data_IF_705172919421
#
_entry.id   IF_705172919421
#
_cell.length_a   1.000
_cell.length_b   1.000
_cell.length_c   1.000
_cell.angle_alpha   90.00
_cell.angle_beta   90.00
_cell.angle_gamma   90.00
#
_symmetry.space_group_name_H-M   'P 1'
#
loop_
_entity.id
_entity.type
_entity.pdbx_description
1 polymer ?
#
# COMPACT_ATOMS: atom_id res chain seq x y z
N UNK A 1 -15.16 -7.54 3.48
CA UNK A 1 -14.39 -8.29 3.01
C UNK A 1 -14.24 -9.31 4.10
N UNK A 2 -14.30 -10.57 3.88
CA UNK A 2 -13.84 -12.02 4.77
C UNK A 2 -12.52 -12.69 4.67
N UNK A 3 -12.48 -13.77 5.44
CA UNK A 3 -10.93 -14.24 5.47
C UNK A 3 -10.90 -14.58 4.63
N UNK A 4 -11.56 -15.63 3.60
CA UNK A 4 -11.25 -16.74 1.86
C UNK A 4 -10.85 -15.38 1.39
N UNK A 5 -11.76 -14.24 1.11
CA UNK A 5 -11.49 -13.40 -0.03
C UNK A 5 -9.99 -12.56 0.33
N UNK A 6 -9.96 -12.20 1.63
CA UNK A 6 -8.50 -11.38 2.12
C UNK A 6 -7.24 -12.81 1.83
N UNK A 7 -7.29 -13.90 2.19
CA UNK A 7 -6.45 -14.67 1.90
C UNK A 7 -6.02 -14.92 0.22
N UNK A 8 -7.27 -14.62 -0.57
CA UNK A 8 -6.92 -15.08 -2.15
C UNK A 8 -6.07 -14.09 -2.66
N UNK A 9 -6.44 -12.47 -2.04
CA UNK A 9 -5.77 -11.34 -2.67
C UNK A 9 -4.27 -11.50 -1.97
N UNK A 10 -3.96 -12.05 -0.92
CA UNK A 10 -2.89 -12.00 -0.66
C UNK A 10 -1.84 -12.91 -0.93
N UNK A 11 -2.71 -14.11 -1.52
CA UNK A 11 -2.02 -15.32 -2.60
C UNK A 11 -1.64 -14.85 -4.02
N UNK A 12 -2.80 -14.26 -4.47
CA UNK A 12 -2.54 -13.57 -5.54
C UNK A 12 -1.40 -12.83 -6.16
N UNK A 13 -1.56 -11.33 -5.13
CA UNK A 13 -0.76 -10.23 -5.18
C UNK A 13 1.05 -10.08 -4.32
N UNK A 14 0.87 -10.83 -3.24
CA UNK A 14 1.60 -10.66 -2.21
C UNK A 14 3.42 -11.23 -3.07
N UNK A 15 3.02 -11.83 -3.79
CA UNK A 15 4.69 -12.65 -3.97
C UNK A 15 5.15 -11.81 -5.55
N UNK A 16 4.02 -11.43 -6.25
CA UNK A 16 4.43 -10.59 -7.46
C UNK A 16 4.79 -9.27 -7.00
N UNK A 17 4.24 -8.61 -5.84
CA UNK A 17 4.60 -7.46 -5.65
C UNK A 17 6.42 -7.81 -5.08
N UNK A 18 6.50 -8.54 -4.33
CA UNK A 18 8.18 -8.35 -3.85
C UNK A 18 8.84 -8.94 -4.66
N UNK A 19 8.59 -9.87 -5.87
CA UNK A 19 9.09 -9.64 -7.04
C UNK A 19 9.46 -8.84 -7.87
N UNK A 20 8.47 -8.36 -8.13
CA UNK A 20 8.56 -7.27 -9.18
C UNK A 20 9.00 -5.44 -8.60
N UNK A 21 10.19 -4.86 -9.30
CA UNK A 21 10.54 -3.88 -9.63
C UNK A 21 9.66 -2.64 -10.17
N UNK A 22 7.85 -3.07 -9.47
CA UNK A 22 6.71 -2.11 -9.83
C UNK A 22 6.40 -2.07 -11.28
N UNK A 23 6.48 -2.74 -12.01
CA UNK A 23 5.39 -2.56 -13.61
C UNK A 23 4.56 -3.62 -13.38
N UNK A 24 2.99 -2.85 -13.09
CA UNK A 24 1.94 -3.40 -13.26
C UNK A 24 1.75 -3.39 -14.84
N UNK A 25 1.94 -4.32 -15.50
CA UNK A 25 1.11 -4.49 -16.68
C UNK A 25 0.72 -6.39 -16.75
N UNK A 26 0.06 -6.55 -16.14
CA UNK A 26 -1.04 -7.50 -16.14
C UNK A 26 -1.71 -8.59 -17.74
N UNK A 27 -0.76 -9.15 -18.37
CA UNK A 27 -0.86 -10.16 -18.52
C UNK A 27 -0.22 -11.55 -18.75
N UNK A 28 -0.59 -12.11 -17.98
CA UNK A 28 -0.63 -13.59 -18.16
C UNK A 28 -0.97 -14.41 -17.26
N UNK A 29 -1.48 -15.57 -17.16
CA UNK A 29 -2.31 -16.64 -16.17
C UNK A 29 -0.82 -17.01 -16.06
N UNK A 30 -0.31 -16.96 -14.85
CA UNK A 30 0.70 -18.34 -14.16
C UNK A 30 0.23 -18.72 -12.65
N UNK A 31 -0.11 -19.72 -12.64
CA UNK A 31 -0.84 -20.34 -11.82
C UNK A 31 0.39 -20.22 -10.34
N UNK A 32 -0.09 -19.32 -9.36
CA UNK A 32 0.99 -19.35 -8.50
C UNK A 32 0.79 -21.14 -7.40
N UNK A 33 2.16 -21.56 -7.78
CA UNK A 33 3.01 -22.52 -6.75
C UNK A 33 2.65 -22.53 -5.25
N UNK A 34 1.63 -23.18 -4.68
CA UNK A 34 1.27 -22.80 -3.35
C UNK A 34 2.19 -23.27 -2.21
N UNK A 35 3.24 -22.95 -2.45
CA UNK A 35 4.32 -23.05 -1.34
C UNK A 35 4.54 -22.34 -0.65
N UNK A 36 3.91 -22.17 0.49
CA UNK A 36 3.96 -21.79 1.85
C UNK A 36 5.20 -21.16 2.50
N UNK A 37 5.46 -20.07 1.83
CA UNK A 37 6.47 -19.46 2.08
C UNK A 37 5.88 -18.63 3.62
N UNK A 38 7.30 -18.61 4.63
CA UNK A 38 7.22 -18.01 5.37
C UNK A 38 7.41 -16.70 5.52
N UNK A 39 5.84 -15.58 5.56
CA UNK A 39 6.31 -14.26 5.41
C UNK A 39 6.28 -13.83 7.22
N UNK A 40 7.70 -12.94 6.96
CA UNK A 40 7.60 -12.17 8.04
C UNK A 40 6.90 -11.01 8.57
N UNK A 41 6.02 -11.23 9.42
CA UNK A 41 4.88 -10.44 9.31
C UNK A 41 5.37 -9.44 10.85
N UNK A 42 5.68 -8.07 10.29
CA UNK A 42 5.99 -6.93 11.21
C UNK A 42 5.44 -7.20 12.30
N UNK A 43 5.81 -6.78 13.57
CA UNK A 43 5.08 -6.03 14.87
C UNK A 43 4.31 -5.04 14.86
N UNK A 44 3.17 -5.07 15.12
CA UNK A 44 2.47 -3.51 14.70
C UNK A 44 1.44 -3.50 16.43
N UNK A 45 1.94 -2.45 16.64
CA UNK A 45 0.69 -1.91 17.83
C UNK A 45 -0.11 -1.14 17.63
N UNK A 46 -1.30 -1.65 18.32
CA UNK A 46 -2.98 -1.23 18.18
C UNK A 46 -2.90 -0.19 17.88
N UNK A 47 -4.00 0.47 16.86
CA UNK A 47 -4.74 1.44 16.91
C UNK A 47 -3.25 2.92 16.41
N UNK A 48 -2.54 2.63 15.79
CA UNK A 48 -1.27 3.32 15.39
C UNK A 48 -0.93 3.34 14.20
N UNK A 49 -2.30 4.02 13.20
CA UNK A 49 -2.00 4.29 11.77
C UNK A 49 -1.34 5.49 11.26
N UNK A 50 -0.55 6.05 12.17
CA UNK A 50 0.25 7.08 12.14
C UNK A 50 1.33 6.68 12.24
N UNK A 51 1.70 5.32 12.32
CA UNK A 51 2.79 4.29 11.80
C UNK A 51 2.80 3.90 10.14
N UNK A 52 1.96 3.91 10.18
CA UNK A 52 1.54 2.86 8.38
C UNK A 52 1.64 4.21 7.57
N UNK A 53 2.89 4.11 6.78
CA UNK A 53 3.00 4.98 5.60
C UNK A 53 2.47 4.71 4.57
N UNK A 54 1.34 3.78 4.16
CA UNK A 54 0.52 3.55 3.63
C UNK A 54 -0.29 4.70 3.10
N UNK A 55 -1.01 5.46 4.55
CA UNK A 55 -1.54 6.48 5.16
C UNK A 55 -1.34 7.54 3.95
N UNK A 56 -0.45 7.57 3.77
CA UNK A 56 0.23 9.03 3.01
C UNK A 56 0.29 8.22 1.61
N UNK A 57 0.34 7.42 0.75
CA UNK A 57 0.37 7.08 -0.45
C UNK A 57 -1.49 7.56 -0.68
N UNK A 58 -2.09 6.84 0.21
CA UNK A 58 -3.28 6.83 -0.09
C UNK A 58 -4.19 8.19 -0.25
N UNK A 59 -3.55 9.73 0.69
CA UNK A 59 -3.75 10.66 0.23
C UNK A 59 -3.37 11.12 -0.80
N UNK A 60 -2.27 10.80 -1.16
CA UNK A 60 -1.50 11.17 -2.68
C UNK A 60 -2.31 11.02 -3.77
N UNK A 61 -2.77 9.46 -3.31
CA UNK A 61 -3.98 8.86 -4.37
C UNK A 61 -4.89 9.89 -4.23
N UNK A 62 -5.55 9.81 -3.43
CA UNK A 62 -6.67 10.56 -3.20
C UNK A 62 -6.97 11.91 -4.20
N UNK A 63 -6.10 12.59 -3.87
CA UNK A 63 -5.70 14.24 -4.20
C UNK A 63 -5.69 14.10 -6.15
N UNK A 64 -4.63 13.21 -6.38
CA UNK A 64 -4.15 12.84 -7.88
C UNK A 64 -5.60 12.37 -8.91
N UNK A 65 -6.56 11.37 -7.86
CA UNK A 65 -7.98 11.04 -8.59
C UNK A 65 -8.97 12.39 -8.25
N UNK A 66 -8.71 12.89 -7.02
CA UNK A 66 -9.59 13.96 -7.69
C UNK A 66 -9.68 14.99 -8.34
N UNK A 67 -8.17 15.60 -8.62
CA UNK A 67 -7.82 16.64 -9.69
C UNK A 67 -8.14 15.80 -10.74
N UNK A 68 -8.81 14.59 -11.19
CA UNK A 68 -9.40 14.42 -12.77
C UNK A 68 -10.89 14.47 -12.72
N UNK A 69 -11.49 14.46 -11.59
CA UNK A 69 -12.85 14.27 -11.59
C UNK A 69 -13.50 13.60 -12.21
N UNK A 70 -13.27 12.39 -11.28
CA UNK A 70 -14.39 11.43 -11.90
C UNK A 70 -15.97 11.51 -12.42
N UNK A 71 -16.38 11.21 -13.36
CA UNK A 71 -17.87 11.55 -13.21
C UNK A 71 -18.87 10.28 -12.73
N UNK A 72 -17.84 9.04 -12.74
CA UNK A 72 -19.13 8.02 -12.58
C UNK A 72 -18.14 6.89 -11.87
N UNK A 73 -17.99 5.71 -11.47
CA UNK A 73 -17.39 4.49 -10.81
C UNK A 73 -16.37 3.93 -11.67
N UNK A 74 -16.70 3.93 -12.94
CA UNK A 74 -15.74 3.22 -13.99
C UNK A 74 -14.46 4.23 -14.00
N UNK A 75 -14.98 5.73 -14.39
CA UNK A 75 -13.73 6.37 -14.48
C UNK A 75 -12.97 6.58 -13.17
N UNK A 76 -14.00 6.27 -11.93
CA UNK A 76 -13.24 6.44 -10.51
C UNK A 76 -12.22 5.24 -10.20
N UNK A 77 -12.23 3.98 -10.60
CA UNK A 77 -11.97 3.06 -10.92
C UNK A 77 -10.49 3.28 -11.60
N UNK A 78 -10.67 3.51 -12.67
CA UNK A 78 -9.46 3.43 -14.05
C UNK A 78 -8.62 4.61 -13.95
N UNK A 79 -9.11 5.90 -12.61
CA UNK A 79 -8.43 6.85 -12.17
C UNK A 79 -7.66 6.34 -11.19
N UNK A 80 -8.14 5.97 -10.32
CA UNK A 80 -7.55 5.06 -9.28
C UNK A 80 -6.20 4.01 -9.62
N UNK A 81 -6.36 3.61 -10.58
CA UNK A 81 -5.40 2.28 -11.34
C UNK A 81 -4.39 3.46 -11.94
N UNK A 82 -4.66 4.01 -12.89
CA UNK A 82 -3.30 5.03 -13.40
C UNK A 82 -2.84 5.94 -12.65
N UNK A 83 -3.63 6.70 -11.80
CA UNK A 83 -2.51 7.26 -10.83
C UNK A 83 -1.92 6.46 -9.60
N UNK A 84 -2.44 5.73 -9.30
CA UNK A 84 -1.61 4.13 -8.34
C UNK A 84 -0.39 4.16 -9.02
N UNK A 85 -0.52 3.60 -10.51
CA UNK A 85 0.75 3.46 -11.57
C UNK A 85 2.13 4.77 -11.35
N UNK A 86 1.52 5.56 -11.48
CA UNK A 86 2.20 7.37 -11.60
C UNK A 86 2.47 7.48 -10.39
N UNK A 87 2.38 6.96 -9.22
CA UNK A 87 3.37 6.96 -7.94
C UNK A 87 4.56 6.68 -8.42
N UNK A 88 5.44 7.94 -8.25
CA UNK A 88 6.95 7.72 -8.38
C UNK A 88 8.05 7.20 -7.48
N UNK A 89 8.88 6.30 -7.70
CA UNK A 89 9.39 5.34 -6.58
C UNK A 89 10.20 6.30 -5.87
N UNK A 90 10.91 7.46 -6.03
CA UNK A 90 11.32 8.57 -5.43
C UNK A 90 10.04 8.89 -3.90
N UNK A 91 9.22 9.32 -4.26
CA UNK A 91 8.21 8.99 -3.39
C UNK A 91 8.24 8.32 -2.49
N UNK A 92 7.82 7.25 -2.61
CA UNK A 92 7.85 5.75 -1.71
C UNK A 92 9.15 5.75 -0.86
N UNK A 93 10.26 5.74 -1.31
CA UNK A 93 11.76 6.50 -1.08
C UNK A 93 11.59 7.20 0.55
N UNK A 94 11.29 8.43 -0.04
CA UNK A 94 11.07 9.40 1.03
C UNK A 94 10.19 9.17 2.01
N UNK A 95 9.26 8.45 2.10
CA UNK A 95 8.16 8.18 3.02
C UNK A 95 9.01 6.92 3.45
N UNK A 96 9.68 6.12 2.92
CA UNK A 96 10.80 5.25 4.12
C UNK A 96 11.73 6.04 4.74
N UNK A 97 12.50 6.86 4.30
CA UNK A 97 13.20 7.50 4.82
C UNK A 97 13.02 8.60 5.92
N UNK A 98 11.55 8.73 6.10
CA UNK A 98 11.19 9.91 7.19
C UNK A 98 10.57 8.61 8.06
N UNK A 99 10.13 7.66 8.09
CA UNK A 99 9.80 6.98 8.96
C UNK A 99 10.53 6.46 10.35
N UNK A 100 11.96 6.79 10.22
CA UNK A 100 12.63 7.62 11.90
C UNK A 100 12.11 8.09 12.84
N UNK A 101 12.00 9.29 11.94
CA UNK A 101 11.14 10.99 12.55
C UNK A 101 9.85 10.12 13.24
N UNK A 102 8.76 9.53 13.05
CA UNK A 102 7.73 8.41 13.64
C UNK A 102 7.93 7.51 14.75
N UNK A 103 9.45 7.48 14.98
CA UNK A 103 9.50 7.05 16.23
C UNK A 103 9.23 7.70 17.32
N UNK A 104 8.74 9.18 16.80
CA UNK A 104 8.56 10.28 17.76
C UNK A 104 7.47 8.80 18.93
N UNK A 105 6.28 8.21 18.59
CA UNK A 105 5.72 7.39 19.02
C UNK A 105 6.46 6.79 20.54
N UNK A 106 7.70 6.50 20.26
CA UNK A 106 8.74 6.06 21.33
C UNK A 106 8.94 7.00 22.67
N UNK A 107 9.07 7.90 22.30
CA UNK A 107 9.13 9.36 22.74
C UNK A 107 7.39 9.87 23.26
N UNK A 108 6.88 9.78 22.93
CA UNK A 108 5.17 9.81 23.37
C UNK A 108 5.01 9.07 24.35
N UNK A 109 5.50 7.47 24.65
CA UNK A 109 5.34 6.59 25.22
C UNK A 109 3.65 6.31 24.70
N UNK A 110 3.57 6.12 23.28
CA UNK A 110 2.55 5.81 23.06
C UNK A 110 1.04 6.74 22.46
N UNK A 111 1.52 7.84 22.69
CA UNK A 111 0.28 8.76 22.63
C UNK A 111 0.76 9.55 21.32
N UNK A 112 -0.58 9.71 20.47
CA UNK A 112 -0.70 10.24 18.91
C UNK A 112 0.36 11.45 19.10
N UNK A 113 0.65 11.39 17.58
CA UNK A 113 1.90 12.09 17.03
C UNK A 113 0.82 12.82 16.24
N UNK A 114 1.72 13.87 15.11
CA UNK A 114 1.25 14.68 14.12
C UNK A 114 1.32 13.68 13.03
N UNK A 115 1.80 12.69 12.73
CA UNK A 115 2.05 11.91 11.55
C UNK A 115 0.77 11.06 11.09
#
# INVERSE_FOLDING_TARGET
MNRSKYQAILAQNLQASVSSPFSMTTTQSTHPNPQKKKNNVLEWPSQSPDLNQIEYLWGDLKRSVRRRCPCNLTDLERFCKEEWANIAMSRCAMLIDSYPKRRAVIKSKGASTKY
#
